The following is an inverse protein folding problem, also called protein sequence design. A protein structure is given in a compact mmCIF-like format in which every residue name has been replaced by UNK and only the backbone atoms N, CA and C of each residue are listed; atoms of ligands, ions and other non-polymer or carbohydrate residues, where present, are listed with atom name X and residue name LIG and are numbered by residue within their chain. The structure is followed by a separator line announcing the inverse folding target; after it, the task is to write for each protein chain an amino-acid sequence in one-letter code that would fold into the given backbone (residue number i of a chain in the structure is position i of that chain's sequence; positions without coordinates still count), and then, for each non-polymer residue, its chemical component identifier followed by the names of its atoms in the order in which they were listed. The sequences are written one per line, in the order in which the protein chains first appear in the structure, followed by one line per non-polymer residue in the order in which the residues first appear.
data_IF_570515247066
#
_entry.id   IF_570515247066
#
_cell.length_a   1.000
_cell.length_b   1.000
_cell.length_c   1.000
_cell.angle_alpha   90.00
_cell.angle_beta   90.00
_cell.angle_gamma   90.00
#
_symmetry.space_group_name_H-M   'P 1'
#
loop_
_entity.id
_entity.type
_entity.pdbx_description
1 polymer ?
#
# COMPACT_ATOMS: atom_id res chain seq x y z
N UNK A 1 62.97 -14.38 17.20
CA UNK A 1 61.87 -14.50 18.14
C UNK A 1 61.23 -13.09 18.57
N UNK A 2 59.82 -13.15 17.58
CA UNK A 2 59.18 -11.82 17.38
C UNK A 2 58.29 -11.63 18.58
N UNK A 3 58.98 -10.47 19.67
CA UNK A 3 58.42 -9.63 20.90
C UNK A 3 56.92 -9.50 20.83
N UNK A 4 56.26 -10.30 20.99
CA UNK A 4 54.79 -10.26 21.29
C UNK A 4 54.34 -9.16 22.64
N UNK A 5 53.93 -7.80 22.12
CA UNK A 5 53.47 -6.82 22.60
C UNK A 5 52.47 -7.14 23.34
N UNK A 6 51.45 -7.43 24.39
CA UNK A 6 50.57 -7.70 24.59
C UNK A 6 49.50 -6.33 24.07
N UNK A 7 48.47 -6.44 23.35
CA UNK A 7 47.67 -5.62 22.88
C UNK A 7 46.35 -5.29 24.65
N UNK A 8 46.86 -3.90 24.65
CA UNK A 8 46.11 -3.53 26.31
C UNK A 8 44.82 -3.63 25.38
N UNK A 9 43.93 -3.56 26.42
CA UNK A 9 42.16 -3.65 26.57
C UNK A 9 41.71 -2.57 25.41
N UNK A 10 42.21 -1.54 26.19
CA UNK A 10 41.64 0.13 25.38
C UNK A 10 42.15 -0.20 23.73
N UNK A 11 43.04 -0.59 23.24
CA UNK A 11 43.18 -0.96 21.95
C UNK A 11 42.65 -1.81 21.22
N UNK A 12 42.19 -2.78 21.85
CA UNK A 12 41.05 -3.67 21.17
C UNK A 12 39.79 -3.47 21.43
N UNK A 13 39.56 -2.38 21.94
CA UNK A 13 37.98 -1.60 22.41
C UNK A 13 37.66 -0.79 21.06
N UNK A 14 39.25 0.14 20.57
CA UNK A 14 39.29 0.55 19.66
C UNK A 14 39.17 0.17 18.39
N UNK A 15 39.75 -1.29 17.88
CA UNK A 15 40.14 -1.78 16.96
C UNK A 15 38.67 -2.14 16.80
N UNK A 16 37.60 -2.71 17.83
CA UNK A 16 36.12 -3.13 17.47
C UNK A 16 35.21 -2.07 17.20
N UNK A 17 35.53 -0.95 17.77
CA UNK A 17 34.69 0.28 17.36
C UNK A 17 34.80 1.01 16.21
N UNK A 18 36.41 0.83 15.61
CA UNK A 18 36.58 0.98 14.40
C UNK A 18 36.09 -0.14 13.48
N UNK A 19 36.22 -1.08 13.63
CA UNK A 19 35.35 -1.98 12.70
C UNK A 19 33.77 -1.34 12.95
N UNK A 20 33.49 -1.82 13.78
CA UNK A 20 31.94 -1.33 13.92
C UNK A 20 31.05 -0.30 13.20
N UNK A 21 32.37 0.67 13.35
CA UNK A 21 31.70 2.19 12.64
C UNK A 21 31.90 1.86 10.93
N UNK A 22 32.84 1.18 10.53
CA UNK A 22 33.47 0.57 9.08
C UNK A 22 31.78 -0.25 8.80
N UNK A 23 31.42 -1.25 9.05
CA UNK A 23 30.07 -1.91 9.11
C UNK A 23 29.03 -1.11 8.57
N UNK A 24 28.60 -0.33 9.69
CA UNK A 24 27.59 0.55 9.90
C UNK A 24 27.86 1.77 8.86
N UNK A 25 28.75 2.54 8.60
CA UNK A 25 28.77 3.33 7.04
C UNK A 25 28.82 2.67 5.77
N UNK A 26 29.40 1.27 5.52
CA UNK A 26 29.33 0.40 4.46
C UNK A 26 27.50 -0.13 4.64
N UNK A 27 27.08 -0.33 5.53
CA UNK A 27 24.91 -0.32 5.67
C UNK A 27 24.50 1.01 5.13
N UNK A 28 25.20 1.78 5.67
CA UNK A 28 24.53 3.11 5.01
C UNK A 28 24.52 3.67 3.51
N UNK A 29 25.94 3.14 3.28
CA UNK A 29 26.17 3.34 1.12
C UNK A 29 25.20 2.06 0.93
N UNK A 30 24.78 1.20 1.37
CA UNK A 30 23.98 -0.03 0.85
C UNK A 30 22.46 0.40 0.77
N UNK A 31 22.22 1.24 1.97
CA UNK A 31 20.73 1.59 2.37
C UNK A 31 20.25 3.03 0.52
N UNK A 32 20.90 3.90 0.94
CA UNK A 32 21.20 4.89 0.16
C UNK A 32 21.74 4.87 -1.37
N UNK A 33 21.98 3.43 -2.07
CA UNK A 33 22.17 3.01 -3.09
C UNK A 33 21.02 1.76 -3.41
N UNK A 34 20.36 1.16 -2.34
CA UNK A 34 19.40 0.69 -2.49
C UNK A 34 18.00 1.15 -2.52
N UNK A 35 17.77 2.48 -1.82
CA UNK A 35 16.54 3.46 -1.45
C UNK A 35 15.81 3.53 -3.01
N UNK A 36 14.96 2.41 -2.85
CA UNK A 36 14.17 1.88 -3.43
C UNK A 36 13.41 3.48 -4.03
N UNK A 37 13.25 3.75 -5.31
CA UNK A 37 12.17 5.42 -5.66
C UNK A 37 11.21 5.21 -5.00
N UNK A 38 10.86 6.36 -4.46
CA UNK A 38 9.55 6.61 -3.59
C UNK A 38 8.28 6.33 -4.63
N UNK A 39 7.67 5.14 -4.58
CA UNK A 39 6.87 4.74 -5.62
C UNK A 39 5.52 5.53 -5.22
N UNK A 40 5.08 6.10 -6.25
CA UNK A 40 3.79 7.08 -5.94
C UNK A 40 2.63 6.45 -6.66
N UNK A 41 1.77 5.95 -5.23
CA UNK A 41 0.71 5.40 -5.00
C UNK A 41 0.12 5.98 -6.20
N UNK A 42 -1.08 5.09 -6.98
CA UNK A 42 -1.95 5.15 -7.78
C UNK A 42 -3.33 6.13 -7.21
N UNK A 43 -3.84 7.31 -7.51
CA UNK A 43 -4.55 8.40 -7.10
C UNK A 43 -5.43 7.76 -8.38
N UNK A 44 -6.92 8.35 -7.82
CA UNK A 44 -8.26 7.89 -8.76
C UNK A 44 -7.85 6.77 -9.77
N UNK A 45 -6.93 5.83 -10.03
CA UNK A 45 -7.06 4.99 -11.15
C UNK A 45 -5.48 5.81 -12.30
N UNK A 46 -4.86 6.56 -11.62
CA UNK A 46 -3.88 7.23 -12.45
C UNK A 46 -2.77 6.81 -11.62
N UNK A 47 -1.12 7.00 -12.12
CA UNK A 47 -0.45 6.58 -11.92
C UNK A 47 0.83 7.74 -12.81
N UNK A 48 1.40 8.41 -11.96
CA UNK A 48 2.32 9.10 -13.38
C UNK A 48 3.69 8.46 -12.90
N UNK A 49 3.88 8.18 -14.37
CA UNK A 49 5.29 7.14 -14.68
C UNK A 49 6.21 8.69 -15.50
N UNK A 50 5.78 9.52 -15.70
CA UNK A 50 6.70 10.15 -17.20
C UNK A 50 8.47 10.90 -16.76
N UNK A 51 8.40 10.48 -14.96
CA UNK A 51 9.96 10.94 -14.73
C UNK A 51 10.48 9.09 -14.44
N UNK A 52 9.91 8.55 -14.50
CA UNK A 52 10.06 6.94 -14.53
C UNK A 52 11.75 6.17 -15.42
N UNK A 53 12.70 5.78 -15.58
CA UNK A 53 13.23 6.00 -16.41
C UNK A 53 13.41 3.72 -16.34
N UNK A 54 12.26 3.20 -16.77
CA UNK A 54 12.28 1.90 -17.14
C UNK A 54 13.63 0.88 -17.33
N UNK A 55 13.72 0.41 -16.09
CA UNK A 55 15.46 -0.42 -16.19
C UNK A 55 14.49 -2.07 -16.36
N UNK A 56 15.31 -3.18 -17.02
CA UNK A 56 14.77 -4.30 -17.05
C UNK A 56 14.71 -5.01 -15.50
N UNK A 57 15.21 -4.60 -14.85
CA UNK A 57 15.41 -5.42 -13.64
C UNK A 57 14.82 -4.87 -12.46
N UNK A 58 13.81 -3.88 -12.87
CA UNK A 58 13.10 -2.87 -12.02
C UNK A 58 11.68 -3.50 -11.81
N UNK A 59 10.91 -4.15 -11.08
CA UNK A 59 9.64 -4.22 -10.66
C UNK A 59 8.87 -2.89 -9.93
N UNK A 60 7.84 -2.52 -10.63
CA UNK A 60 7.45 -1.76 -10.38
C UNK A 60 5.77 -1.83 -9.52
N UNK A 61 5.29 -1.46 -8.50
CA UNK A 61 4.07 -1.76 -7.62
C UNK A 61 3.43 -0.41 -8.41
N UNK A 62 2.33 -1.49 -8.83
CA UNK A 62 0.97 -0.46 -8.77
C UNK A 62 -0.04 -0.59 -7.97
N UNK A 63 0.56 0.00 -6.30
CA UNK A 63 -0.23 0.15 -5.29
C UNK A 63 -1.14 1.56 -4.91
N UNK A 64 -2.32 1.18 -4.88
CA UNK A 64 -3.14 2.55 -4.63
C UNK A 64 -4.49 2.51 -4.79
N UNK A 65 -5.28 3.57 -5.50
CA UNK A 65 -6.89 3.72 -5.81
C UNK A 65 -7.08 3.24 -7.24
N UNK A 66 -7.70 2.23 -7.32
CA UNK A 66 -8.27 1.89 -8.40
C UNK A 66 -9.52 1.74 -8.46
N UNK A 67 -10.01 1.60 -10.17
CA UNK A 67 -11.38 1.48 -10.09
C UNK A 67 -11.93 0.27 -10.56
N UNK A 68 -12.74 0.24 -9.73
CA UNK A 68 -13.34 -1.39 -9.45
C UNK A 68 -14.79 -1.61 -10.09
N UNK A 69 -15.43 -2.46 -11.06
CA UNK A 69 -16.71 -2.94 -11.32
C UNK A 69 -16.98 -3.81 -11.23
N UNK A 70 -17.80 -4.40 -10.14
CA UNK A 70 -18.33 -5.61 -9.09
C UNK A 70 -19.28 -6.16 -10.05
N UNK A 71 -19.37 -7.29 -10.42
CA UNK A 71 -20.31 -8.11 -11.26
C UNK A 71 -20.64 -7.79 -12.28
N UNK A 72 -19.45 -6.98 -13.21
CA UNK A 72 -19.71 -6.37 -14.52
C UNK A 72 -19.14 -6.41 -15.48
N UNK A 73 -19.46 -7.27 -16.45
CA UNK A 73 -18.77 -7.43 -17.89
C UNK A 73 -18.17 -6.84 -18.19
N UNK A 74 -16.90 -5.34 -18.87
CA UNK A 74 -16.90 -4.63 -19.39
C UNK A 74 -16.58 -4.99 -20.91
N UNK A 75 -16.98 -3.99 -21.68
CA UNK A 75 -16.31 -4.01 -23.03
C UNK A 75 -15.26 -3.26 -23.44
N UNK A 76 -14.48 -4.12 -24.09
CA UNK A 76 -12.67 -3.66 -24.33
C UNK A 76 -12.95 -2.41 -25.06
N UNK A 77 -14.07 -2.07 -25.56
CA UNK A 77 -14.16 -1.13 -26.47
C UNK A 77 -14.76 0.24 -26.30
N UNK A 78 -14.79 0.23 -24.52
CA UNK A 78 -14.76 1.49 -23.57
C UNK A 78 -16.39 1.83 -23.82
N UNK A 79 -17.15 1.37 -24.37
CA UNK A 79 -18.76 2.09 -24.43
C UNK A 79 -19.58 1.46 -23.48
N UNK A 80 -19.31 1.11 -22.26
CA UNK A 80 -20.52 0.93 -21.03
C UNK A 80 -19.64 0.99 -19.80
N UNK A 81 -19.31 2.34 -19.41
CA UNK A 81 -19.07 2.95 -18.38
C UNK A 81 -20.17 3.37 -17.85
N UNK A 82 -21.18 2.85 -17.79
CA UNK A 82 -22.35 3.27 -17.18
C UNK A 82 -22.91 2.17 -16.01
N UNK A 83 -22.11 1.48 -15.64
CA UNK A 83 -22.02 0.51 -14.27
C UNK A 83 -21.84 0.77 -12.88
N UNK A 84 -22.02 0.36 -11.94
CA UNK A 84 -21.59 0.61 -10.13
C UNK A 84 -20.57 0.40 -10.47
N UNK A 85 -19.72 1.43 -10.45
CA UNK A 85 -18.00 1.93 -10.15
C UNK A 85 -17.99 2.17 -8.70
N UNK A 86 -17.30 1.22 -8.22
CA UNK A 86 -16.66 1.74 -6.49
C UNK A 86 -14.81 2.04 -6.76
N UNK A 87 -14.33 2.73 -5.93
CA UNK A 87 -12.74 2.74 -5.68
C UNK A 87 -12.13 2.13 -4.74
N UNK A 88 -11.33 0.95 -5.17
CA UNK A 88 -10.80 0.23 -4.10
C UNK A 88 -8.81 0.44 -4.08
N UNK A 89 -9.08 0.17 -2.64
CA UNK A 89 -7.40 0.31 -2.75
C UNK A 89 -6.30 -0.78 -2.98
N UNK A 90 -5.96 -1.53 -3.58
CA UNK A 90 -4.52 -2.43 -3.94
C UNK A 90 -3.34 -2.58 -3.72
N UNK A 91 -2.34 -3.78 -2.79
CA UNK A 91 -3.90 -4.64 -2.47
C UNK A 91 -3.88 -4.63 -1.13
N UNK A 92 -5.24 -5.16 -1.36
CA UNK A 92 -6.93 -4.75 -0.26
C UNK A 92 -7.32 -5.86 -0.27
N UNK A 93 -8.58 -6.06 0.57
CA UNK A 93 -9.76 -6.74 0.50
C UNK A 93 -10.96 -5.72 -0.21
N UNK A 94 -11.13 -5.84 -1.45
CA UNK A 94 -11.83 -5.35 -2.27
C UNK A 94 -13.97 -5.32 -1.99
N UNK A 95 -14.31 -6.51 -0.96
CA UNK A 95 -15.52 -7.02 -0.29
C UNK A 95 -15.58 -6.09 1.00
N UNK A 96 -15.03 -5.61 1.73
CA UNK A 96 -14.92 -5.31 2.83
C UNK A 96 -15.66 -3.77 2.63
N UNK A 97 -15.72 -3.21 1.59
CA UNK A 97 -16.01 -1.77 1.37
C UNK A 97 -17.48 -1.72 1.14
N UNK A 98 -18.17 -3.11 0.40
CA UNK A 98 -19.49 -3.37 0.42
C UNK A 98 -19.79 -3.59 1.70
N UNK A 99 -19.43 -4.43 2.40
CA UNK A 99 -20.08 -4.87 3.63
C UNK A 99 -20.50 -3.76 4.52
N UNK A 100 -19.47 -3.05 5.17
CA UNK A 100 -20.11 -1.44 5.60
C UNK A 100 -21.40 -0.71 5.29
N UNK A 101 -21.28 -0.26 3.85
CA UNK A 101 -22.31 0.52 3.56
C UNK A 101 -23.62 -0.60 3.36
N UNK A 102 -23.94 -1.90 3.29
CA UNK A 102 -24.78 -2.59 3.02
C UNK A 102 -25.06 -2.62 5.09
N UNK A 103 -24.92 -2.86 5.99
CA UNK A 103 -24.67 -2.72 7.28
C UNK A 103 -25.11 -1.61 7.79
N UNK A 104 -25.19 -0.32 6.98
CA UNK A 104 -25.52 1.03 7.49
C UNK A 104 -26.71 1.24 7.16
N UNK A 105 -27.20 1.14 5.74
CA UNK A 105 -28.25 1.27 5.10
C UNK A 105 -29.60 -0.14 5.56
N UNK A 106 -29.29 -1.26 5.87
CA UNK A 106 -30.03 -2.46 6.94
C UNK A 106 -30.19 -1.58 8.08
N UNK A 107 -29.34 -1.15 9.12
CA UNK A 107 -29.95 -0.51 10.13
C UNK A 107 -30.69 0.79 9.77
N UNK A 108 -30.51 1.80 9.06
CA UNK A 108 -31.33 2.76 8.82
C UNK A 108 -32.81 2.06 8.43
N UNK A 109 -33.11 1.12 7.07
CA UNK A 109 -34.12 0.34 6.94
C UNK A 109 -35.26 -0.20 8.26
N UNK A 110 -34.16 -0.66 9.22
CA UNK A 110 -34.91 -1.19 10.30
C UNK A 110 -35.72 -0.23 11.84
N UNK A 111 -34.67 1.16 11.36
CA UNK A 111 -35.06 2.30 12.06
C UNK A 111 -36.60 2.56 11.53
N UNK A 112 -36.21 2.47 10.05
CA UNK A 112 -37.67 3.15 9.32
C UNK A 112 -38.83 2.61 9.75
N UNK A 113 -38.93 1.17 9.67
CA UNK A 113 -39.92 0.34 9.75
C UNK A 113 -40.50 0.11 11.36
N UNK A 114 -39.69 0.54 12.40
CA UNK A 114 -40.42 0.71 13.61
C UNK A 114 -40.45 2.41 14.25
N UNK A 115 -40.13 2.87 13.54
CA UNK A 115 -40.43 4.66 13.58
C UNK A 115 -41.74 4.64 12.67
N UNK A 116 -41.93 4.22 11.79
CA UNK A 116 -43.22 4.40 11.03
C UNK A 116 -43.76 3.11 10.83
N UNK A 117 -44.31 3.04 11.59
CA UNK A 117 -45.64 1.84 10.77
C UNK A 117 -45.96 1.55 9.79
N UNK A 118 -46.52 1.05 9.10
CA UNK A 118 -46.92 0.88 7.81
C UNK A 118 -48.51 1.39 7.78
N UNK A 119 -48.71 2.69 7.03
CA UNK A 119 -49.58 3.52 6.68
C UNK A 119 -50.99 2.41 6.08
N UNK A 120 -51.67 2.12 7.36
CA UNK A 120 -53.11 0.89 6.91
C UNK A 120 -53.87 1.91 6.03
N UNK A 121 -53.83 1.08 4.55
CA UNK A 121 -54.70 1.54 3.61
C UNK A 121 -55.94 1.27 3.36
N UNK A 122 -56.72 0.73 4.71
CA UNK A 122 -58.05 -0.11 4.66
C UNK A 122 -58.94 1.00 5.68
N UNK A 123 -59.12 2.00 5.32
CA UNK A 123 -60.29 2.85 5.01
C UNK A 123 -60.81 3.92 4.80
#
# INVERSE_FOLDING_TARGET
MTEYKPMTKKNIFIIIALFLLLLTSFRFVWINYHSTPDYKTAEKGVIDLSEWEFTDKETLKLDGEWKFYPNQFLDPSGNNDTGNKTTVSVPGNWQEEKTEKFILLSQISYIYANVYPPIDWEK
#
